data_IF_994012407910
#
_entry.id   IF_994012407910
#
_cell.length_a   1.000
_cell.length_b   1.000
_cell.length_c   1.000
_cell.angle_alpha   90.00
_cell.angle_beta   90.00
_cell.angle_gamma   90.00
#
_symmetry.space_group_name_H-M   'P 1'
#
loop_
_entity.id
_entity.type
_entity.pdbx_description
1 polymer ?
#
# COMPACT_ATOMS: atom_id res chain seq x y z
N UNK A 1 0.20 -8.16 7.38
CA UNK A 1 -1.46 -8.19 7.10
C UNK A 1 -1.93 -6.77 8.13
N UNK A 2 -1.58 -7.56 9.64
CA UNK A 2 -2.35 -6.21 10.68
C UNK A 2 -2.03 -4.93 10.39
N UNK A 3 -0.94 -4.50 9.69
CA UNK A 3 -0.86 -3.23 9.55
C UNK A 3 -1.71 -2.31 8.42
N UNK A 4 -1.85 -3.01 7.71
CA UNK A 4 -2.56 -2.89 6.37
C UNK A 4 -4.15 -2.66 6.65
N UNK A 5 -4.68 -3.33 7.65
CA UNK A 5 -5.72 -3.38 8.20
C UNK A 5 -6.29 -2.15 9.31
N UNK A 6 -5.51 -2.00 9.86
CA UNK A 6 -5.04 -0.89 11.04
C UNK A 6 -4.99 0.38 9.70
N UNK A 7 -4.37 0.73 9.25
CA UNK A 7 -4.06 1.87 8.43
C UNK A 7 -5.30 1.91 7.77
N UNK A 8 -5.96 0.70 7.39
CA UNK A 8 -7.03 0.59 6.44
C UNK A 8 -8.19 1.26 7.21
N UNK A 9 -8.56 0.96 8.56
CA UNK A 9 -9.78 1.39 9.40
C UNK A 9 -9.41 3.16 10.36
N UNK A 10 -7.76 3.50 9.81
CA UNK A 10 -7.64 4.43 10.00
C UNK A 10 -7.89 5.85 8.86
N UNK A 11 -7.33 5.19 7.60
CA UNK A 11 -8.17 6.14 6.61
C UNK A 11 -9.61 5.92 6.12
N UNK A 12 -10.36 5.22 7.13
CA UNK A 12 -11.52 5.79 6.93
C UNK A 12 -12.22 6.27 8.05
N UNK A 13 -11.66 7.11 8.30
CA UNK A 13 -11.92 8.10 9.18
C UNK A 13 -10.63 9.48 9.03
N UNK A 14 -11.47 10.35 8.27
CA UNK A 14 -10.99 11.94 7.90
C UNK A 14 -10.27 12.29 8.90
N UNK A 15 -10.68 12.44 10.53
CA UNK A 15 -10.09 13.25 11.15
C UNK A 15 -8.96 12.39 11.93
N UNK A 16 -9.35 11.06 11.97
CA UNK A 16 -7.95 10.52 12.39
C UNK A 16 -6.88 10.73 11.65
N UNK A 17 -7.14 10.81 10.05
CA UNK A 17 -6.26 10.45 8.89
C UNK A 17 -5.79 12.11 8.55
N UNK A 18 -6.04 13.00 8.95
CA UNK A 18 -5.58 13.92 9.07
C UNK A 18 -4.03 14.25 10.10
N UNK A 19 -4.35 13.71 11.13
CA UNK A 19 -3.44 13.57 11.48
C UNK A 19 -1.89 12.85 11.35
N UNK A 20 -2.17 11.94 10.94
CA UNK A 20 -1.39 11.25 9.53
C UNK A 20 -0.66 11.79 8.50
N UNK A 21 -1.55 12.60 8.51
CA UNK A 21 -1.20 13.64 6.57
C UNK A 21 0.00 14.25 6.93
N UNK A 22 -0.64 14.92 8.07
CA UNK A 22 0.41 16.09 8.80
C UNK A 22 2.02 15.55 9.43
N UNK A 23 1.36 14.38 10.46
CA UNK A 23 3.08 13.71 10.68
C UNK A 23 4.08 13.01 9.18
N UNK A 24 2.90 12.80 7.91
CA UNK A 24 4.03 12.79 7.06
C UNK A 24 4.18 14.08 6.09
N UNK A 25 4.35 15.16 6.68
CA UNK A 25 4.72 16.31 5.78
C UNK A 25 5.60 16.42 5.12
N UNK A 26 6.99 15.88 5.42
CA UNK A 26 7.92 15.84 4.58
C UNK A 26 7.90 15.44 3.05
N UNK A 27 8.30 15.70 1.96
CA UNK A 27 8.39 15.11 0.73
C UNK A 27 8.99 13.81 0.84
N UNK A 28 10.46 13.46 1.71
CA UNK A 28 10.86 12.14 1.54
C UNK A 28 9.97 10.80 2.33
N UNK A 29 8.74 11.41 2.94
CA UNK A 29 7.45 10.48 3.84
C UNK A 29 6.87 10.49 3.03
N UNK A 30 6.58 11.07 1.67
CA UNK A 30 5.57 11.24 0.60
C UNK A 30 5.66 10.46 -0.40
N UNK A 31 4.51 9.81 -1.46
CA UNK A 31 4.39 9.71 -2.66
C UNK A 31 3.43 10.38 -3.53
N UNK A 32 3.89 11.17 -4.58
CA UNK A 32 3.03 12.23 -4.42
C UNK A 32 2.66 13.19 -3.83
N UNK A 33 1.17 13.23 -3.19
CA UNK A 33 0.93 13.86 -2.51
C UNK A 33 -0.04 12.68 -1.39
N UNK A 34 0.37 12.09 -1.30
CA UNK A 34 0.04 11.03 -0.31
C UNK A 34 1.26 10.55 0.96
N UNK A 35 0.51 10.57 2.19
CA UNK A 35 1.32 9.96 3.18
C UNK A 35 1.97 8.55 2.59
N UNK A 36 3.10 8.13 2.99
CA UNK A 36 4.15 6.84 2.52
C UNK A 36 3.82 6.16 3.79
N UNK A 37 2.59 5.57 4.28
CA UNK A 37 2.35 5.20 5.70
C UNK A 37 3.06 4.02 5.72
N UNK A 38 2.71 3.45 6.84
CA UNK A 38 3.46 1.97 7.23
C UNK A 38 2.51 1.01 6.35
N UNK A 39 0.78 1.41 5.25
CA UNK A 39 -0.05 0.11 4.98
C UNK A 39 1.04 0.12 3.52
N UNK A 40 1.42 1.33 3.01
CA UNK A 40 2.46 1.29 1.95
C UNK A 40 3.26 0.53 1.83
N UNK A 41 4.53 1.29 2.70
CA UNK A 41 5.67 0.19 3.29
C UNK A 41 5.49 -1.25 3.05
N UNK A 42 4.25 -1.77 4.01
CA UNK A 42 4.02 -3.34 4.35
C UNK A 42 3.68 -4.15 3.06
N UNK A 43 2.67 -3.07 1.80
CA UNK A 43 2.57 -3.65 1.05
C UNK A 43 3.44 -3.65 -0.23
N UNK A 44 4.23 -2.95 -0.37
CA UNK A 44 5.52 -2.71 -1.10
C UNK A 44 6.58 -3.64 -1.05
N UNK A 45 7.06 -3.32 0.24
CA UNK A 45 7.85 -4.92 0.76
C UNK A 45 7.30 -6.47 0.67
N UNK A 46 5.57 -6.65 0.82
CA UNK A 46 5.74 -7.73 0.15
C UNK A 46 5.50 -8.10 -1.14
N UNK A 47 5.46 -6.89 -1.81
CA UNK A 47 5.33 -7.15 -3.46
C UNK A 47 6.76 -7.24 -3.71
N UNK A 48 7.98 -7.02 -2.97
CA UNK A 48 9.41 -6.97 -3.33
C UNK A 48 9.29 -8.38 -3.22
N UNK A 49 9.08 -8.86 -1.87
CA UNK A 49 9.30 -10.18 -1.77
C UNK A 49 9.10 -11.26 -2.50
N UNK A 50 7.08 -11.09 -2.60
CA UNK A 50 6.73 -12.25 -4.06
C UNK A 50 7.70 -12.26 -5.36
N UNK A 51 8.24 -10.94 -5.24
CA UNK A 51 9.21 -10.82 -6.66
C UNK A 51 10.42 -11.47 -6.76
N UNK A 52 11.21 -11.50 -5.11
CA UNK A 52 11.99 -12.19 -5.11
C UNK A 52 12.31 -13.79 -5.05
N UNK A 53 11.00 -14.01 -4.94
CA UNK A 53 10.45 -15.71 -4.59
C UNK A 53 10.15 -15.99 -6.34
N UNK A 54 9.69 -15.08 -7.03
CA UNK A 54 9.56 -15.56 -8.61
C UNK A 54 10.89 -15.90 -8.59
N UNK A 55 11.79 -15.85 -8.52
CA UNK A 55 13.30 -15.45 -9.13
C UNK A 55 13.80 -17.02 -8.59
N UNK A 56 13.13 -17.32 -7.78
CA UNK A 56 13.94 -19.48 -7.34
C UNK A 56 12.98 -20.25 -8.65
N UNK A 57 13.64 -21.51 -8.23
CA UNK A 57 13.08 -22.58 -9.29
C UNK A 57 11.62 -23.13 -9.25
N UNK A 58 10.69 -22.61 -9.41
CA UNK A 58 9.36 -22.96 -9.20
C UNK A 58 8.97 -23.01 -10.87
N UNK A 59 7.56 -23.85 -10.68
CA UNK A 59 6.56 -24.49 -11.96
C UNK A 59 5.84 -23.60 -12.32
N UNK A 60 5.60 -23.36 -13.65
CA UNK A 60 4.92 -22.43 -14.28
C UNK A 60 3.47 -22.09 -13.17
N UNK A 61 2.59 -22.78 -12.21
CA UNK A 61 1.87 -22.97 -11.85
C UNK A 61 2.15 -22.04 -10.83
N UNK A 62 3.00 -22.15 -10.15
CA UNK A 62 3.76 -21.77 -9.02
C UNK A 62 4.06 -20.06 -9.47
N UNK A 63 4.84 -20.08 -10.48
CA UNK A 63 4.94 -18.71 -11.09
C UNK A 63 3.81 -18.09 -11.15
N UNK A 64 2.55 -18.05 -11.88
CA UNK A 64 0.82 -17.75 -12.06
C UNK A 64 0.72 -17.42 -10.45
N UNK A 65 0.55 -18.44 -9.78
CA UNK A 65 0.17 -17.85 -8.37
C UNK A 65 0.88 -16.75 -7.58
N UNK A 66 2.28 -16.13 -7.78
CA UNK A 66 2.66 -15.56 -7.46
C UNK A 66 2.87 -13.75 -8.11
N UNK A 67 2.19 -14.65 -9.24
CA UNK A 67 2.04 -13.06 -10.58
C UNK A 67 0.48 -12.36 -9.91
N UNK A 68 -0.48 -13.52 -9.66
CA UNK A 68 -1.93 -12.71 -9.78
C UNK A 68 -1.70 -12.65 -8.19
N UNK A 69 -0.57 -12.78 -7.03
CA UNK A 69 -0.48 -12.10 -5.61
C UNK A 69 -0.08 -10.52 -5.46
N UNK A 70 0.98 -10.37 -7.07
CA UNK A 70 1.36 -9.32 -7.05
C UNK A 70 0.73 -8.19 -7.83
N UNK A 71 -0.41 -8.97 -8.60
CA UNK A 71 -1.53 -8.16 -8.89
C UNK A 71 -2.36 -7.78 -8.11
N UNK A 72 -2.39 -8.38 -7.02
CA UNK A 72 -3.65 -8.38 -6.16
C UNK A 72 -2.88 -7.05 -4.99
N UNK A 73 -1.96 -6.96 -5.10
CA UNK A 73 -0.93 -5.76 -4.03
C UNK A 73 -1.33 -4.51 -4.54
N UNK A 74 -0.66 -4.73 -5.89
CA UNK A 74 -0.78 -3.60 -7.14
C UNK A 74 -2.31 -3.02 -6.60
N UNK A 75 -3.68 -3.88 -7.27
CA UNK A 75 -5.05 -3.54 -6.59
C UNK A 75 -5.10 -2.97 -5.54
N UNK A 76 -4.64 -3.32 -4.23
CA UNK A 76 -4.78 -2.95 -2.91
C UNK A 76 -4.15 -1.10 -2.78
N UNK A 77 -2.65 -1.34 -3.34
CA UNK A 77 -2.19 -0.12 -3.49
C UNK A 77 -2.77 1.06 -3.95
N UNK A 78 -3.83 0.80 -4.92
CA UNK A 78 -4.42 1.68 -5.88
C UNK A 78 -6.05 2.30 -4.98
N UNK A 79 -6.37 0.86 -4.31
CA UNK A 79 -7.76 0.96 -3.53
C UNK A 79 -7.14 1.90 -2.46
N UNK A 80 -5.99 1.98 -1.68
CA UNK A 80 -5.83 2.91 -0.41
C UNK A 80 -5.33 3.98 -0.55
N UNK A 81 -4.80 4.15 -2.49
CA UNK A 81 -4.32 5.60 -2.49
C UNK A 81 -5.85 6.24 -2.57
N UNK A 82 -6.47 6.13 -3.29
CA UNK A 82 -7.90 6.86 -3.30
C UNK A 82 -8.57 6.72 -1.97
N UNK A 83 -8.27 5.43 -0.90
CA UNK A 83 -9.03 5.87 0.46
C UNK A 83 -8.33 7.15 1.03
N UNK A 84 -6.69 6.92 0.64
CA UNK A 84 -6.33 8.00 1.48
C UNK A 84 -6.72 9.37 1.03
N UNK A 85 -6.70 9.75 -0.77
CA UNK A 85 -7.05 10.88 -1.21
C UNK A 85 -8.22 11.44 -0.78
N UNK A 86 -9.07 10.49 -1.09
CA UNK A 86 -10.70 10.99 -0.10
C UNK A 86 -10.44 11.67 1.21
N UNK A 87 -9.41 10.77 1.92
CA UNK A 87 -9.64 11.23 3.42
C UNK A 87 -8.84 12.40 3.55
N UNK A 88 -7.95 12.82 2.81
CA UNK A 88 -7.47 14.35 2.96
C UNK A 88 -8.02 15.49 2.13
N UNK A 89 -8.90 14.95 1.02
CA UNK A 89 -9.62 16.19 0.20
C UNK A 89 -9.06 16.10 -1.14
N UNK A 90 -8.27 15.39 -1.34
CA UNK A 90 -7.17 15.66 -2.90
C UNK A 90 -7.85 14.29 -3.94
N UNK A 91 -7.61 15.29 -5.01
CA UNK A 91 -7.61 14.29 -6.25
C UNK A 91 -6.68 13.94 -6.73
N UNK A 92 -6.97 12.37 -7.60
CA UNK A 92 -5.86 11.56 -7.84
C UNK A 92 -5.93 11.53 -9.80
#
# INVERSE_FOLDING_TARGET
MNVVKKHGALVNDPTHYKVINEAYSLPKNRKGDLPYDEAHQTMASHYARLGNLDKARLTSVEKSIIDMRRENIKAMQKLYEKMQAKAIGVDL
#
